data_IF_741756299222
#
_entry.id   IF_741756299222
#
_cell.length_a   1.000
_cell.length_b   1.000
_cell.length_c   1.000
_cell.angle_alpha   90.00
_cell.angle_beta   90.00
_cell.angle_gamma   90.00
#
_symmetry.space_group_name_H-M   'P 1'
#
loop_
_entity.id
_entity.type
_entity.pdbx_description
1 polymer ?
#
# COMPACT_ATOMS: atom_id res chain seq x y z
N UNK A 1 -18.94 24.64 7.74
CA UNK A 1 -18.19 23.33 7.40
C UNK A 1 -18.25 22.07 8.13
N UNK A 2 -18.47 20.69 7.28
CA UNK A 2 -19.16 19.44 7.64
C UNK A 2 -17.54 19.10 8.22
N UNK A 3 -16.96 18.19 9.43
CA UNK A 3 -16.31 17.35 10.07
C UNK A 3 -16.22 16.19 9.56
N UNK A 4 -15.83 16.17 7.84
CA UNK A 4 -15.49 14.77 7.68
C UNK A 4 -14.09 14.17 8.02
N UNK A 5 -14.04 13.21 7.93
CA UNK A 5 -13.25 12.25 7.83
C UNK A 5 -12.30 12.35 6.58
N UNK A 6 -11.32 12.30 6.93
CA UNK A 6 -10.23 12.45 5.34
C UNK A 6 -10.30 11.19 4.88
N UNK A 7 -11.30 10.53 3.99
CA UNK A 7 -10.58 9.45 3.25
C UNK A 7 -11.42 9.14 2.10
N UNK A 8 -10.25 9.22 1.19
CA UNK A 8 -10.56 8.92 -0.23
C UNK A 8 -10.39 7.33 -0.73
N UNK A 9 -12.10 6.68 -1.17
CA UNK A 9 -11.92 5.38 -1.19
C UNK A 9 -11.16 4.84 -2.62
N UNK A 10 -11.36 5.61 -3.29
CA UNK A 10 -10.65 6.04 -4.77
C UNK A 10 -9.27 5.53 -4.58
N UNK A 11 -8.60 6.67 -4.04
CA UNK A 11 -7.01 6.58 -3.82
C UNK A 11 -6.50 5.11 -3.53
N UNK A 12 -7.41 4.73 -2.36
CA UNK A 12 -7.40 3.58 -1.35
C UNK A 12 -6.93 2.44 -2.07
N UNK A 13 -8.07 2.17 -3.25
CA UNK A 13 -8.21 1.37 -3.70
C UNK A 13 -7.08 1.22 -4.86
N UNK A 14 -6.48 2.46 -5.55
CA UNK A 14 -5.61 2.13 -6.27
C UNK A 14 -4.35 1.69 -5.53
N UNK A 15 -4.03 2.74 -4.52
CA UNK A 15 -2.85 1.88 -3.75
C UNK A 15 -2.87 0.40 -3.45
N UNK A 16 -3.91 0.10 -2.98
CA UNK A 16 -4.17 -1.43 -2.70
C UNK A 16 -3.62 -2.25 -4.05
N UNK A 17 -4.15 -1.86 -4.98
CA UNK A 17 -4.22 -2.58 -6.37
C UNK A 17 -2.73 -2.68 -6.76
N UNK A 18 -2.14 -1.48 -6.74
CA UNK A 18 -0.39 -1.19 -6.82
C UNK A 18 0.75 -1.84 -5.98
N UNK A 19 -0.13 -2.54 -4.30
CA UNK A 19 0.86 -2.94 -3.68
C UNK A 19 0.62 -4.28 -4.02
N UNK A 20 -0.50 -4.76 -4.37
CA UNK A 20 -0.69 -6.29 -4.85
C UNK A 20 -0.10 -6.54 -6.05
N UNK A 21 0.14 -5.36 -6.92
CA UNK A 21 1.03 -5.86 -8.19
C UNK A 21 2.58 -5.97 -7.71
N UNK A 22 2.62 -4.85 -7.28
CA UNK A 22 4.33 -5.34 -7.13
C UNK A 22 4.40 -6.40 -5.88
N UNK A 23 4.06 -6.63 -5.24
CA UNK A 23 4.35 -8.27 -4.35
C UNK A 23 3.72 -9.17 -5.71
N UNK A 24 2.79 -9.41 -5.97
CA UNK A 24 2.96 -10.61 -6.78
C UNK A 24 4.27 -10.67 -8.20
N UNK A 25 4.57 -9.51 -8.27
CA UNK A 25 5.67 -9.45 -9.62
C UNK A 25 6.81 -9.71 -8.75
N UNK A 26 7.03 -9.60 -7.50
CA UNK A 26 8.07 -10.58 -6.82
C UNK A 26 7.62 -11.94 -6.29
N UNK A 27 6.75 -12.19 -6.52
CA UNK A 27 6.37 -13.88 -6.24
C UNK A 27 6.01 -14.03 -4.36
N UNK A 28 5.71 -13.04 -3.90
CA UNK A 28 5.82 -12.68 -2.67
C UNK A 28 4.13 -13.37 -2.03
N UNK A 29 3.93 -13.67 -1.16
CA UNK A 29 2.77 -14.06 -0.75
C UNK A 29 2.49 -12.89 0.29
N UNK A 30 1.26 -12.60 0.71
CA UNK A 30 0.90 -11.77 1.69
C UNK A 30 1.66 -12.21 3.29
N UNK A 31 1.53 -13.21 3.32
CA UNK A 31 2.50 -14.38 4.74
C UNK A 31 3.62 -14.10 4.99
N UNK A 32 4.60 -14.19 3.56
CA UNK A 32 6.17 -13.89 3.70
C UNK A 32 5.95 -12.33 4.04
N UNK A 33 5.87 -11.67 3.10
CA UNK A 33 5.51 -9.82 3.43
C UNK A 33 5.68 -9.60 4.67
N UNK A 34 4.27 -10.38 5.34
CA UNK A 34 4.22 -9.87 6.78
C UNK A 34 5.33 -10.36 7.43
N UNK A 35 6.08 -11.49 7.41
CA UNK A 35 6.58 -12.07 8.27
C UNK A 35 8.42 -11.15 8.82
N UNK A 36 8.30 -10.80 7.15
CA UNK A 36 9.55 -10.02 7.34
C UNK A 36 9.41 -8.53 7.46
N UNK A 37 8.32 -7.95 7.29
CA UNK A 37 8.47 -6.68 7.60
C UNK A 37 7.16 -6.04 8.82
N UNK A 38 6.56 -7.08 9.27
CA UNK A 38 5.60 -6.87 10.70
C UNK A 38 4.47 -5.77 9.62
N UNK A 39 4.09 -5.70 8.59
CA UNK A 39 3.25 -4.98 8.10
C UNK A 39 2.39 -5.75 7.59
N UNK A 40 1.12 -5.66 8.09
CA UNK A 40 -0.55 -6.39 8.02
C UNK A 40 -0.72 -5.93 6.44
N UNK A 41 -0.14 -6.57 4.89
CA UNK A 41 -0.05 -6.46 4.27
C UNK A 41 -1.88 -6.44 3.68
N UNK A 42 -2.20 -7.58 4.03
CA UNK A 42 -3.86 -7.74 3.46
C UNK A 42 -4.55 -7.53 4.35
N UNK A 43 -4.39 -5.81 5.09
CA UNK A 43 -5.74 -5.66 5.62
C UNK A 43 -5.37 -4.52 4.37
N UNK A 44 -3.75 -4.13 4.06
CA UNK A 44 -3.67 -3.12 3.42
C UNK A 44 -4.67 -3.16 1.72
N UNK A 45 -4.39 -4.17 0.98
CA UNK A 45 -4.48 -4.59 -0.04
C UNK A 45 -6.48 -4.57 -0.35
N UNK A 46 -6.76 -4.85 0.92
CA UNK A 46 -8.41 -4.46 1.28
C UNK A 46 -8.95 -2.85 0.55
N UNK A 47 -8.35 -2.12 0.57
CA UNK A 47 -8.30 -1.20 -0.08
C UNK A 47 -9.56 -0.08 0.83
N UNK A 48 -9.46 -0.54 2.42
CA UNK A 48 -10.47 -0.21 2.74
C UNK A 48 -9.26 0.48 4.23
N UNK A 49 -8.46 0.38 4.15
CA UNK A 49 -7.13 0.96 4.92
C UNK A 49 -6.85 2.28 4.84
N UNK A 50 -7.37 3.47 5.82
CA UNK A 50 -6.56 4.57 5.57
C UNK A 50 -4.61 4.47 5.95
N UNK A 51 -4.04 4.01 4.81
CA UNK A 51 -2.95 3.67 5.29
C UNK A 51 -1.72 4.79 5.30
N UNK A 52 -0.90 4.74 6.69
CA UNK A 52 -0.37 6.13 6.76
C UNK A 52 0.75 6.43 5.68
N UNK A 53 1.10 7.24 5.29
CA UNK A 53 2.53 7.45 4.41
C UNK A 53 3.93 6.83 4.81
N UNK A 54 3.82 7.19 6.07
CA UNK A 54 5.16 6.50 6.34
C UNK A 54 5.16 4.77 6.64
N UNK A 55 3.65 4.25 6.28
CA UNK A 55 4.22 2.61 5.77
C UNK A 55 3.79 2.39 4.75
N UNK A 56 3.66 3.44 3.84
CA UNK A 56 3.46 3.26 2.78
C UNK A 56 5.32 3.57 1.75
N UNK A 57 5.67 4.11 2.86
CA UNK A 57 7.28 4.73 2.79
C UNK A 57 8.02 3.07 2.71
N UNK A 58 7.76 2.13 3.81
CA UNK A 58 7.92 0.86 4.20
C UNK A 58 8.26 0.09 3.33
N UNK A 59 7.09 0.30 2.54
CA UNK A 59 6.73 -0.84 1.87
C UNK A 59 7.22 -0.69 -0.02
N UNK A 60 7.20 0.79 -0.18
CA UNK A 60 8.44 1.12 -1.32
C UNK A 60 9.80 1.13 -0.63
N UNK A 61 10.07 1.18 0.13
CA UNK A 61 11.28 0.53 0.45
C UNK A 61 11.36 -0.67 0.14
N UNK A 62 10.51 -1.84 1.00
CA UNK A 62 10.34 -3.01 0.75
C UNK A 62 10.96 -3.62 -1.25
N UNK A 63 10.27 -2.77 -1.88
CA UNK A 63 10.23 -3.00 -2.96
C UNK A 63 10.86 -2.25 -4.10
N UNK A 64 12.08 -1.58 -3.32
CA UNK A 64 13.02 -0.99 -3.98
C UNK A 64 12.52 -0.07 -5.04
N UNK A 65 11.66 0.53 -4.36
CA UNK A 65 10.68 1.91 -5.75
C UNK A 65 10.81 3.36 -4.13
N UNK A 66 10.62 4.70 -5.51
CA UNK A 66 10.19 5.51 -4.82
C UNK A 66 8.82 5.58 -4.68
N UNK A 67 8.33 6.54 -3.58
CA UNK A 67 7.11 7.01 -3.60
C UNK A 67 6.59 7.52 -5.00
N UNK A 68 7.82 8.45 -5.46
CA UNK A 68 7.22 9.02 -6.84
C UNK A 68 7.09 7.97 -7.85
N UNK A 69 7.96 6.88 -7.96
CA UNK A 69 7.36 6.02 -8.67
C UNK A 69 5.88 5.24 -8.45
N UNK A 70 6.07 4.94 -7.05
CA UNK A 70 4.71 4.53 -6.99
C UNK A 70 3.11 5.32 -7.35
N UNK A 71 3.40 6.65 -7.28
CA UNK A 71 2.61 7.29 -7.88
C UNK A 71 2.02 7.97 -9.32
N UNK A 72 3.14 7.27 -9.65
CA UNK A 72 3.91 8.07 -11.00
C UNK A 72 2.60 7.61 -12.10
N UNK A 73 1.36 6.80 -11.68
CA UNK A 73 0.55 6.40 -13.04
C UNK A 73 -0.69 7.06 -12.33
N UNK A 74 -0.93 7.63 -10.80
CA UNK A 74 -2.26 7.34 -10.32
C UNK A 74 -2.60 8.89 -10.96
#
# INVERSE_FOLDING_TARGET
MTKKQRYNKELLLEIAKKIKQLREKKNISQDVFYIETDIHIARIETGKLNIRITTLQDICDYFEISLSEFFKDM
#
